data_IF_014130279233
#
_entry.id   IF_014130279233
#
_cell.length_a   1.000
_cell.length_b   1.000
_cell.length_c   1.000
_cell.angle_alpha   90.00
_cell.angle_beta   90.00
_cell.angle_gamma   90.00
#
_symmetry.space_group_name_H-M   'P 1'
#
loop_
_entity.id
_entity.type
_entity.pdbx_description
1 polymer ?
#
# COMPACT_ATOMS: atom_id res chain seq x y z
N UNK A 1 -13.88 -10.96 -3.28
CA UNK A 1 -12.51 -10.45 -3.19
C UNK A 1 -11.56 -11.09 -2.48
N UNK A 2 -10.65 -11.88 -2.28
CA UNK A 2 -10.21 -12.44 -1.94
C UNK A 2 -9.39 -11.38 -0.66
N UNK A 3 -9.51 -11.76 0.63
CA UNK A 3 -8.73 -10.83 1.74
C UNK A 3 -7.22 -11.05 1.66
N UNK A 4 -6.27 -9.81 1.64
CA UNK A 4 -4.85 -9.56 1.80
C UNK A 4 -4.28 -9.40 2.80
N UNK A 5 -3.99 -10.59 3.57
CA UNK A 5 -3.40 -10.27 5.14
C UNK A 5 -2.12 -10.14 4.59
N UNK A 6 -1.04 -10.55 4.37
CA UNK A 6 0.57 -10.62 3.96
C UNK A 6 0.86 -10.63 2.49
N UNK A 7 1.40 -9.49 2.10
CA UNK A 7 2.34 -9.73 1.14
C UNK A 7 3.60 -10.80 0.86
N UNK A 8 3.93 -11.71 -0.19
CA UNK A 8 5.51 -11.92 -0.72
C UNK A 8 5.39 -11.57 -1.79
N UNK A 9 6.35 -10.09 -1.91
CA UNK A 9 7.10 -10.18 -2.92
C UNK A 9 8.55 -10.63 -2.83
N UNK A 10 9.10 -11.13 -3.92
CA UNK A 10 10.29 -12.02 -3.09
C UNK A 10 11.46 -10.90 -4.33
N UNK A 11 11.33 -10.84 -5.19
CA UNK A 11 12.25 -9.38 -6.04
C UNK A 11 12.70 -8.31 -5.16
N UNK A 12 12.04 -8.05 -4.32
CA UNK A 12 12.68 -7.18 -3.66
C UNK A 12 12.23 -7.39 -2.01
N UNK A 13 13.22 -6.44 -1.29
CA UNK A 13 13.52 -6.56 0.07
C UNK A 13 12.13 -5.95 0.55
N UNK A 14 11.83 -6.87 1.82
CA UNK A 14 10.79 -6.20 2.89
C UNK A 14 11.59 -4.89 3.87
N UNK A 15 11.19 -3.86 3.42
CA UNK A 15 11.45 -2.80 4.37
C UNK A 15 10.92 -2.64 5.44
N UNK A 16 9.49 -3.11 5.72
CA UNK A 16 8.87 -2.58 6.57
C UNK A 16 7.23 -3.43 6.85
N UNK A 17 6.86 -3.78 8.26
CA UNK A 17 5.46 -4.73 8.09
C UNK A 17 4.80 -3.96 9.04
N UNK A 18 4.16 -2.78 9.02
CA UNK A 18 3.66 -1.92 10.00
C UNK A 18 1.90 -2.28 10.24
N UNK A 19 1.10 -1.64 10.78
CA UNK A 19 -0.26 -2.77 11.10
C UNK A 19 -1.07 -3.43 10.42
N UNK A 20 -1.24 -1.98 8.95
CA UNK A 20 -1.92 -2.67 8.11
C UNK A 20 -1.03 -1.91 6.70
N UNK A 21 0.16 -1.99 6.28
CA UNK A 21 0.83 -1.72 5.20
C UNK A 21 1.75 -2.47 5.74
N UNK A 22 2.18 -3.24 4.13
CA UNK A 22 3.80 -3.79 3.71
C UNK A 22 4.53 -3.08 3.06
N UNK A 23 5.30 -2.65 2.82
CA UNK A 23 6.81 -1.67 2.42
C UNK A 23 7.96 -2.33 1.98
N UNK A 24 7.76 -2.83 0.47
CA UNK A 24 8.91 -3.22 -0.01
C UNK A 24 9.90 -1.81 -0.42
N UNK A 25 11.43 -2.21 -0.16
CA UNK A 25 12.27 -1.24 -0.68
C UNK A 25 13.23 -1.62 -2.41
N UNK A 26 12.47 -0.62 -3.26
CA UNK A 26 13.03 -0.79 -4.65
C UNK A 26 13.99 0.37 -4.63
N UNK A 27 15.02 0.72 -3.69
CA UNK A 27 16.46 1.06 -3.52
C UNK A 27 15.85 2.67 -3.52
N UNK A 28 16.08 3.23 -4.90
CA UNK A 28 15.71 4.99 -4.79
C UNK A 28 14.11 5.03 -3.95
N UNK A 29 13.38 3.62 -3.94
CA UNK A 29 11.67 4.17 -3.92
C UNK A 29 10.86 3.28 -3.31
N UNK A 30 9.87 3.06 -2.37
CA UNK A 30 9.01 2.36 -2.03
C UNK A 30 7.65 1.79 -2.50
N UNK A 31 8.20 0.74 -2.50
CA UNK A 31 6.67 0.20 -2.71
C UNK A 31 5.63 0.10 -1.31
N UNK A 32 4.65 0.74 -1.48
CA UNK A 32 3.27 0.81 -0.09
C UNK A 32 2.44 0.27 -0.33
N UNK A 33 2.10 -1.44 0.00
CA UNK A 33 1.31 -1.80 -0.11
C UNK A 33 -0.18 -1.95 1.35
N UNK A 34 -1.20 -1.00 0.65
CA UNK A 34 -2.39 -1.59 1.87
C UNK A 34 -2.80 -2.52 1.37
N UNK A 35 -3.17 -3.34 3.08
CA UNK A 35 -3.51 -4.88 3.52
C UNK A 35 -4.63 -4.71 3.50
N UNK A 36 -5.77 -5.51 3.85
CA UNK A 36 -6.90 -5.86 4.50
C UNK A 36 -6.43 -6.09 6.10
N UNK A 37 -5.71 -6.06 6.21
CA UNK A 37 -5.51 -5.95 7.92
C UNK A 37 -6.38 -4.65 8.57
N UNK A 38 -7.06 -4.99 9.87
CA UNK A 38 -7.44 -4.13 10.47
C UNK A 38 -7.14 -3.72 11.73
N UNK A 39 -7.01 -2.90 12.37
CA UNK A 39 -6.32 -2.67 13.90
C UNK A 39 -7.55 -1.74 15.09
N UNK A 40 -7.69 -1.98 15.78
CA UNK A 40 -7.99 -1.04 16.47
C UNK A 40 -7.47 -1.74 18.51
N UNK A 41 -7.51 -0.60 19.35
CA UNK A 41 -6.72 -0.73 20.84
C UNK A 41 -5.12 -1.10 20.87
N UNK A 42 -4.63 -0.99 19.49
CA UNK A 42 -3.38 -0.51 19.02
C UNK A 42 -3.16 -2.66 18.56
N UNK A 43 -4.06 -3.46 18.53
CA UNK A 43 -4.09 -5.20 18.17
C UNK A 43 -4.70 -4.73 16.45
N UNK A 44 -3.48 -5.43 16.11
CA UNK A 44 -4.35 -6.37 14.62
C UNK A 44 -5.22 -7.38 14.68
N UNK A 45 -6.23 -7.19 14.30
CA UNK A 45 -7.19 -8.22 14.49
C UNK A 45 -7.02 -9.50 13.61
N UNK A 46 -7.26 -10.73 13.72
CA UNK A 46 -7.12 -11.88 12.86
C UNK A 46 -8.18 -11.82 11.72
N UNK A 47 -9.04 -11.16 11.66
CA UNK A 47 -9.37 -11.39 10.28
C UNK A 47 -9.66 -9.77 9.64
N UNK A 48 -8.90 -9.51 8.41
CA UNK A 48 -9.38 -8.23 7.74
C UNK A 48 -10.39 -8.08 6.81
N UNK A 49 -10.51 -6.95 6.69
CA UNK A 49 -12.05 -6.76 5.59
C UNK A 49 -11.42 -6.87 3.85
N UNK A 50 -12.08 -7.86 3.13
CA UNK A 50 -11.69 -7.96 1.69
C UNK A 50 -11.98 -6.69 1.09
N UNK A 51 -10.88 -6.01 0.15
CA UNK A 51 -10.52 -5.11 -0.44
C UNK A 51 -10.49 -3.74 0.30
N UNK A 52 -10.02 -3.51 1.35
CA UNK A 52 -10.30 -2.13 2.58
C UNK A 52 -9.02 -1.97 1.78
N UNK A 53 -7.85 -2.41 1.81
CA UNK A 53 -6.80 -2.26 1.20
C UNK A 53 -6.67 -1.49 0.05
N UNK A 54 -7.37 -2.05 -0.60
CA UNK A 54 -7.77 -1.61 -2.60
C UNK A 54 -8.56 0.28 -2.40
N UNK A 55 -9.61 0.27 -1.34
CA UNK A 55 -10.11 1.47 -1.24
C UNK A 55 -9.56 2.26 -0.36
N UNK A 56 -8.72 2.10 0.38
CA UNK A 56 -8.13 2.65 1.15
C UNK A 56 -6.70 3.29 0.32
N UNK A 57 -5.86 2.80 -0.60
CA UNK A 57 -5.61 3.30 -2.14
C UNK A 57 -5.56 4.13 -2.71
N UNK A 58 -7.26 3.70 -3.55
CA UNK A 58 -8.21 4.70 -3.80
C UNK A 58 -8.53 5.95 -3.29
N UNK A 59 -8.53 6.28 -1.84
CA UNK A 59 -8.54 7.05 -1.52
C UNK A 59 -7.64 8.20 -1.10
N UNK A 60 -6.73 7.55 -0.86
CA UNK A 60 -5.45 8.19 -0.40
C UNK A 60 -4.82 8.95 -2.07
N UNK A 61 -4.99 8.22 -3.26
CA UNK A 61 -4.80 8.71 -4.89
C UNK A 61 -5.72 9.62 -5.11
N UNK A 62 -7.20 9.39 -4.41
CA UNK A 62 -7.98 10.67 -4.72
C UNK A 62 -7.41 12.36 -4.12
N UNK A 63 -7.05 12.03 -3.08
CA UNK A 63 -6.41 12.93 -1.74
C UNK A 63 -5.47 13.86 -2.53
N UNK A 64 -4.35 12.72 -2.94
CA UNK A 64 -2.98 13.21 -3.31
C UNK A 64 -3.29 14.24 -4.41
N UNK A 65 -4.38 13.91 -5.93
CA UNK A 65 -4.56 14.74 -6.63
C UNK A 65 -5.15 15.90 -5.79
N UNK A 66 -6.41 16.26 -5.33
CA UNK A 66 -7.23 17.10 -4.85
C UNK A 66 -6.03 18.09 -4.09
N UNK A 67 -4.69 17.78 -3.44
CA UNK A 67 -3.87 18.74 -3.02
C UNK A 67 -2.57 19.04 -3.70
N UNK A 68 -2.85 18.37 -4.80
CA UNK A 68 -1.41 18.57 -5.19
C UNK A 68 -1.21 20.03 -5.55
N UNK A 69 -1.88 20.91 -5.29
CA UNK A 69 -1.48 22.58 -6.10
C UNK A 69 -1.40 23.72 -4.49
N UNK A 70 -1.28 22.43 -3.54
CA UNK A 70 -1.55 22.96 -1.92
C UNK A 70 0.05 22.37 -1.29
N UNK A 71 0.29 21.23 -1.70
CA UNK A 71 1.30 20.68 -0.64
C UNK A 71 2.25 19.40 -1.81
N UNK A 72 3.25 19.36 -1.98
CA UNK A 72 3.98 18.63 -2.59
C UNK A 72 3.42 17.00 -1.81
N UNK A 73 3.45 15.89 -2.51
CA UNK A 73 2.75 14.53 -2.10
C UNK A 73 4.40 13.41 -2.14
N UNK A 74 4.70 12.30 -1.51
CA UNK A 74 5.48 11.27 -2.32
C UNK A 74 5.05 10.54 -3.00
N UNK A 75 3.72 10.57 -3.59
CA UNK A 75 3.08 9.41 -4.99
C UNK A 75 3.89 9.81 -5.82
N UNK A 76 4.54 8.70 -6.50
CA UNK A 76 4.63 8.68 -7.72
C UNK A 76 3.86 8.06 -8.84
N UNK A 77 3.86 6.84 -8.38
CA UNK A 77 2.18 6.51 -9.31
C UNK A 77 1.57 5.23 -8.45
N UNK A 78 0.11 5.13 -8.72
CA UNK A 78 -0.16 4.32 -8.56
C UNK A 78 -1.17 3.26 -9.37
N UNK A 79 -0.65 3.46 -10.95
CA UNK A 79 -0.90 2.93 -12.31
C UNK A 79 0.17 1.49 -12.42
N UNK A 80 0.01 0.61 -12.59
CA UNK A 80 0.20 -0.58 -12.22
C UNK A 80 1.64 -0.89 -13.72
N UNK A 81 0.60 -0.42 -14.57
CA UNK A 81 1.60 -0.31 -16.05
C UNK A 81 2.96 0.84 -15.77
N UNK A 82 3.00 1.48 -14.78
CA UNK A 82 4.39 2.69 -14.48
C UNK A 82 4.98 1.39 -13.46
N UNK A 83 4.45 0.10 -12.79
CA UNK A 83 5.47 -0.37 -12.11
C UNK A 83 6.60 -1.03 -12.88
N UNK A 84 8.25 -1.64 -12.03
CA UNK A 84 8.99 -2.02 -12.65
C UNK A 84 7.91 -3.43 -13.09
N UNK A 85 8.72 -4.46 -14.36
CA UNK A 85 8.48 -5.02 -14.82
C UNK A 85 7.93 -6.56 -14.11
N UNK A 86 8.81 -6.29 -13.41
CA UNK A 86 8.63 -7.82 -12.44
C UNK A 86 7.27 -7.67 -11.18
N UNK A 87 6.95 -6.22 -11.21
CA UNK A 87 5.80 -6.12 -10.39
C UNK A 87 4.43 -5.35 -11.19
N UNK A 88 4.43 -5.88 -12.47
CA UNK A 88 3.22 -5.69 -12.93
C UNK A 88 2.66 -7.26 -12.93
#
# INVERSE_FOLDING_TARGET
MKEVQTTQITEYPLFSRGKVRDVYDLGDRLLIIATDRLSAFDVVLSNGIPGRGVMLTAVSVFWFDFLKDIVPSHLITSDIAQFPADLQ
#
